data_IF_582065487031
#
_entry.id   IF_582065487031
#
_cell.length_a   1.000
_cell.length_b   1.000
_cell.length_c   1.000
_cell.angle_alpha   90.00
_cell.angle_beta   90.00
_cell.angle_gamma   90.00
#
_symmetry.space_group_name_H-M   'P 1'
#
loop_
_entity.id
_entity.type
_entity.pdbx_description
1 polymer ?
#
# COMPACT_ATOMS: atom_id res chain seq x y z
N UNK A 1 -28.35 92.31 6.81
CA UNK A 1 -30.38 92.23 6.25
C UNK A 1 -29.94 91.61 4.89
N UNK A 2 -30.20 90.48 4.95
CA UNK A 2 -30.58 89.77 3.90
C UNK A 2 -30.99 87.86 4.63
N UNK A 3 -32.36 87.58 4.08
CA UNK A 3 -32.73 86.58 4.84
C UNK A 3 -32.41 85.19 3.65
N UNK A 4 -32.28 84.31 4.12
CA UNK A 4 -32.01 82.96 3.45
C UNK A 4 -32.77 81.63 4.04
N UNK A 5 -33.66 81.63 3.74
CA UNK A 5 -35.19 80.57 4.34
C UNK A 5 -34.87 79.66 2.87
N UNK A 6 -34.26 78.40 3.19
CA UNK A 6 -34.98 77.48 2.32
C UNK A 6 -35.06 75.70 2.65
N UNK A 7 -35.78 75.34 2.52
CA UNK A 7 -35.82 73.71 2.35
C UNK A 7 -35.72 72.52 3.48
N UNK A 8 -35.71 72.56 4.27
CA UNK A 8 -36.21 71.14 4.65
C UNK A 8 -37.38 70.20 4.12
N UNK A 9 -37.04 69.31 2.90
CA UNK A 9 -37.81 68.44 2.27
C UNK A 9 -37.30 67.25 2.84
N UNK A 10 -38.56 66.57 3.75
CA UNK A 10 -38.98 65.88 4.72
C UNK A 10 -39.07 64.60 3.41
N UNK A 11 -38.74 63.65 3.15
CA UNK A 11 -38.91 62.31 2.33
C UNK A 11 -40.16 61.58 3.24
N UNK A 12 -41.52 62.35 2.36
CA UNK A 12 -42.72 61.10 3.06
C UNK A 12 -42.94 59.98 2.50
N UNK A 13 -42.01 58.81 2.78
CA UNK A 13 -42.12 57.57 1.94
C UNK A 13 -43.19 56.60 2.42
N UNK A 14 -44.28 57.19 1.54
CA UNK A 14 -45.83 56.27 1.31
C UNK A 14 -45.77 54.77 1.90
N UNK A 15 -45.97 53.87 2.66
CA UNK A 15 -45.40 52.75 2.47
C UNK A 15 -46.83 51.95 1.43
N UNK A 16 -45.98 51.43 0.88
CA UNK A 16 -46.88 50.75 -0.11
C UNK A 16 -47.38 49.49 0.22
N UNK A 17 -48.61 48.85 0.38
CA UNK A 17 -48.98 47.27 0.96
C UNK A 17 -49.09 46.48 -0.41
N UNK A 18 -48.42 45.41 -0.13
CA UNK A 18 -48.20 44.75 -1.41
C UNK A 18 -49.04 43.88 -0.94
N UNK A 19 -49.96 42.89 -2.15
CA UNK A 19 -50.43 42.10 -1.63
C UNK A 19 -49.74 40.74 -1.19
N UNK A 20 -50.43 39.78 -0.66
CA UNK A 20 -49.59 38.70 0.16
C UNK A 20 -49.61 37.74 -0.81
N UNK A 21 -48.67 37.48 -1.20
CA UNK A 21 -47.83 36.23 -1.69
C UNK A 21 -48.41 34.90 -1.13
N UNK A 22 -48.94 34.03 -2.08
CA UNK A 22 -49.15 32.65 -1.82
C UNK A 22 -48.33 31.78 -1.13
N UNK A 23 -48.30 31.92 0.41
CA UNK A 23 -47.77 30.96 1.09
C UNK A 23 -47.58 29.62 0.35
N UNK A 24 -46.49 29.25 -0.20
CA UNK A 24 -45.86 27.61 -0.53
C UNK A 24 -45.97 26.40 0.34
N UNK A 25 -46.78 26.13 0.68
CA UNK A 25 -46.86 24.85 1.66
C UNK A 25 -45.74 24.21 1.14
N UNK A 26 -44.25 24.35 1.46
CA UNK A 26 -43.37 23.29 1.46
C UNK A 26 -43.73 22.07 1.86
N UNK A 27 -43.56 20.65 1.07
CA UNK A 27 -43.90 19.51 1.73
C UNK A 27 -42.93 19.68 3.00
N UNK A 28 -43.64 19.26 3.97
CA UNK A 28 -42.44 18.63 4.85
C UNK A 28 -41.13 18.10 5.11
N UNK A 29 -39.87 18.39 5.31
CA UNK A 29 -38.75 18.09 5.18
C UNK A 29 -38.75 16.66 5.44
N UNK A 30 -38.37 16.37 4.34
CA UNK A 30 -38.07 14.75 4.47
C UNK A 30 -37.06 14.24 5.80
N UNK A 31 -37.63 13.73 6.68
CA UNK A 31 -37.22 13.14 7.58
C UNK A 31 -35.88 12.38 7.55
N UNK A 32 -34.50 13.08 7.78
CA UNK A 32 -33.14 12.59 7.30
C UNK A 32 -32.46 11.08 7.98
N UNK A 33 -34.18 10.79 9.05
CA UNK A 33 -33.18 9.36 9.92
C UNK A 33 -34.51 8.65 9.80
N UNK A 34 -35.66 8.76 8.35
CA UNK A 34 -36.26 7.21 7.65
C UNK A 34 -35.09 6.32 7.05
N UNK A 35 -34.74 5.11 7.73
CA UNK A 35 -34.25 3.67 7.09
C UNK A 35 -34.56 3.65 5.90
N UNK A 36 -33.92 3.60 5.38
CA UNK A 36 -34.26 3.26 3.73
C UNK A 36 -34.29 1.56 3.94
N UNK A 37 -35.54 1.03 3.30
CA UNK A 37 -36.14 -0.22 3.95
C UNK A 37 -35.38 -1.12 2.10
N UNK A 38 -34.21 -1.99 2.27
CA UNK A 38 -34.23 -2.33 1.05
C UNK A 38 -34.71 -4.04 1.26
N UNK A 39 -35.47 -4.48 0.53
CA UNK A 39 -36.21 -5.88 0.90
C UNK A 39 -36.59 -6.25 2.36
N UNK A 40 -37.19 -5.31 2.66
CA UNK A 40 -37.58 -5.24 4.42
C UNK A 40 -37.09 -5.24 5.67
N UNK A 41 -35.97 -5.71 5.05
CA UNK A 41 -34.99 -5.52 6.79
C UNK A 41 -34.51 -3.91 6.57
N UNK A 42 -34.40 -3.31 8.04
CA UNK A 42 -34.23 -2.31 8.58
C UNK A 42 -32.48 -1.77 8.42
N UNK A 43 -32.17 -1.52 7.08
CA UNK A 43 -31.07 -1.62 6.78
C UNK A 43 -30.91 0.06 7.63
N UNK A 44 -30.33 -0.09 9.31
CA UNK A 44 -29.63 1.44 9.99
C UNK A 44 -28.79 1.60 8.90
N UNK A 45 -28.52 2.90 8.42
CA UNK A 45 -27.37 3.57 7.47
C UNK A 45 -26.32 3.47 7.74
N UNK A 46 -25.39 2.24 7.49
CA UNK A 46 -24.12 1.98 8.20
C UNK A 46 -23.50 3.21 7.81
N UNK A 47 -22.85 4.21 8.16
CA UNK A 47 -22.27 5.55 8.29
C UNK A 47 -21.02 4.98 6.89
N UNK A 48 -21.31 5.86 5.99
CA UNK A 48 -19.82 6.19 5.40
C UNK A 48 -18.65 6.27 6.26
N UNK A 49 -18.75 6.80 6.67
CA UNK A 49 -17.58 6.87 7.53
C UNK A 49 -17.15 6.00 8.79
N UNK A 50 -17.95 4.85 8.72
CA UNK A 50 -17.63 4.09 9.83
C UNK A 50 -17.01 2.75 9.20
N UNK A 51 -17.51 2.51 7.45
CA UNK A 51 -16.98 1.74 6.68
C UNK A 51 -15.92 1.79 6.08
N UNK A 52 -15.89 3.33 6.10
CA UNK A 52 -14.30 3.52 5.58
C UNK A 52 -13.14 3.58 6.94
N UNK A 53 -13.34 3.72 8.56
CA UNK A 53 -12.63 4.11 9.48
C UNK A 53 -12.17 2.11 10.02
N UNK A 54 -13.31 1.15 9.73
CA UNK A 54 -13.20 0.04 9.80
C UNK A 54 -12.77 -0.74 8.66
N UNK A 55 -12.49 -0.13 7.34
CA UNK A 55 -11.15 -1.32 6.31
C UNK A 55 -10.14 -0.66 6.71
N UNK A 56 -10.31 0.41 7.31
CA UNK A 56 -8.47 1.19 7.80
C UNK A 56 -8.08 0.45 8.48
N UNK A 57 -8.83 0.01 9.73
CA UNK A 57 -8.23 -0.28 10.46
C UNK A 57 -8.27 -1.95 10.41
N UNK A 58 -8.53 -2.57 9.56
CA UNK A 58 -8.56 -4.24 9.36
C UNK A 58 -7.33 -4.26 8.55
N UNK A 59 -7.04 -3.24 7.47
CA UNK A 59 -6.21 -2.95 6.80
C UNK A 59 -4.60 -2.75 7.58
N UNK A 60 -4.86 -2.26 8.10
CA UNK A 60 -3.75 -1.67 9.76
C UNK A 60 -3.14 -3.42 10.30
N UNK A 61 -4.37 -4.09 10.65
CA UNK A 61 -3.77 -4.64 12.00
C UNK A 61 -3.40 -5.91 10.90
N UNK A 62 -3.75 -6.17 9.88
CA UNK A 62 -3.36 -6.84 8.66
C UNK A 62 -2.03 -7.08 8.55
N UNK A 63 -1.25 -6.11 8.81
CA UNK A 63 0.39 -5.94 8.70
C UNK A 63 0.94 -6.89 9.83
N UNK A 64 0.55 -7.09 11.13
CA UNK A 64 1.01 -7.41 12.00
C UNK A 64 2.03 -9.10 11.67
N UNK A 65 1.41 -9.71 11.35
CA UNK A 65 2.14 -11.01 11.37
C UNK A 65 3.24 -10.62 10.03
N UNK A 66 3.09 -10.54 9.10
CA UNK A 66 4.15 -9.94 8.13
C UNK A 66 4.84 -9.17 8.52
N UNK A 67 4.44 -7.84 9.13
CA UNK A 67 5.62 -7.01 10.03
C UNK A 67 6.69 -8.13 11.21
N UNK A 68 5.75 -8.98 11.66
CA UNK A 68 6.23 -9.56 12.74
C UNK A 68 7.36 -10.68 12.11
N UNK A 69 6.99 -11.57 10.71
CA UNK A 69 7.64 -12.15 10.12
C UNK A 69 8.61 -12.00 9.46
N UNK A 70 9.01 -10.60 8.83
CA UNK A 70 9.90 -10.07 7.68
C UNK A 70 11.37 -10.26 8.50
N UNK A 71 11.54 -10.17 9.76
CA UNK A 71 12.96 -9.85 10.19
C UNK A 71 13.47 -10.99 10.32
N UNK A 72 13.14 -12.37 10.57
CA UNK A 72 13.04 -13.37 10.54
C UNK A 72 13.82 -13.92 9.06
N UNK A 73 12.60 -14.34 8.23
CA UNK A 73 12.62 -14.28 6.81
C UNK A 73 13.90 -13.03 6.28
N UNK A 74 13.88 -12.35 6.71
CA UNK A 74 15.21 -10.88 5.75
C UNK A 74 16.46 -11.45 6.52
N UNK A 75 16.30 -11.62 7.48
CA UNK A 75 17.89 -12.49 8.00
C UNK A 75 18.41 -13.76 7.05
N UNK A 76 17.25 -14.68 6.82
CA UNK A 76 17.42 -15.97 6.35
C UNK A 76 17.89 -15.26 4.88
N UNK A 77 17.42 -14.58 4.41
CA UNK A 77 17.55 -14.64 2.83
C UNK A 77 18.21 -13.60 2.53
N UNK A 78 18.21 -12.73 3.18
CA UNK A 78 19.12 -11.21 2.20
C UNK A 78 20.15 -11.25 3.31
N UNK A 79 20.44 -11.34 4.61
CA UNK A 79 21.73 -11.15 5.07
C UNK A 79 22.45 -12.24 5.16
N UNK A 80 22.16 -13.38 5.53
CA UNK A 80 23.08 -14.79 5.73
C UNK A 80 23.24 -15.21 4.34
N UNK A 81 22.85 -15.57 3.25
CA UNK A 81 23.57 -15.69 1.99
C UNK A 81 23.98 -14.87 1.64
N UNK A 82 24.60 -13.34 1.99
CA UNK A 82 25.42 -12.25 1.75
C UNK A 82 26.54 -12.90 2.36
N UNK A 83 26.50 -13.38 3.82
CA UNK A 83 27.97 -13.73 4.77
C UNK A 83 28.36 -14.83 4.19
N UNK A 84 27.36 -15.60 4.18
CA UNK A 84 27.88 -17.77 3.84
C UNK A 84 26.75 -18.49 3.24
N UNK A 85 27.40 -18.52 2.17
CA UNK A 85 26.34 -19.06 0.86
C UNK A 85 26.29 -20.77 1.00
N UNK A 86 27.33 -21.36 2.00
CA UNK A 86 27.25 -22.69 2.39
C UNK A 86 26.27 -23.76 3.11
N UNK A 87 26.76 -23.90 3.90
CA UNK A 87 25.11 -24.72 4.84
C UNK A 87 24.12 -23.30 5.42
N UNK A 88 25.15 -22.42 5.99
CA UNK A 88 24.44 -21.67 6.98
C UNK A 88 22.62 -21.22 6.85
N UNK A 89 22.22 -20.70 5.64
CA UNK A 89 21.54 -20.38 5.26
C UNK A 89 20.28 -21.77 5.16
N UNK A 90 20.84 -22.51 5.07
CA UNK A 90 20.01 -24.04 5.44
C UNK A 90 19.52 -24.48 6.73
N UNK A 91 20.53 -24.05 7.97
CA UNK A 91 20.97 -24.54 9.33
C UNK A 91 19.59 -23.24 9.82
N UNK A 92 19.70 -22.38 9.08
CA UNK A 92 18.83 -20.98 10.26
C UNK A 92 17.30 -21.13 9.72
N UNK A 93 17.46 -21.82 8.15
CA UNK A 93 15.91 -21.82 7.37
C UNK A 93 15.29 -22.87 8.49
N UNK A 94 16.23 -24.31 8.97
CA UNK A 94 15.54 -24.83 9.57
C UNK A 94 15.34 -24.38 11.03
N UNK A 95 15.83 -23.55 11.62
CA UNK A 95 16.14 -23.17 13.41
C UNK A 95 14.62 -22.24 12.76
N UNK A 96 14.53 -21.60 12.10
CA UNK A 96 12.95 -20.53 11.56
C UNK A 96 11.60 -21.49 11.67
N UNK A 97 11.98 -22.58 10.89
CA UNK A 97 10.87 -23.60 10.79
C UNK A 97 10.49 -23.89 12.01
N UNK A 98 11.42 -24.68 12.77
CA UNK A 98 11.12 -25.21 14.19
C UNK A 98 10.09 -24.36 15.29
N UNK A 99 10.94 -22.86 15.08
CA UNK A 99 10.37 -21.74 16.18
C UNK A 99 9.01 -21.47 15.41
N UNK A 100 8.73 -21.63 14.26
CA UNK A 100 7.58 -20.86 13.75
C UNK A 100 6.32 -22.17 13.88
N UNK A 101 4.86 -21.74 14.54
CA UNK A 101 3.78 -22.74 14.27
C UNK A 101 3.64 -23.18 12.84
N UNK A 102 3.30 -24.51 12.67
CA UNK A 102 2.29 -24.75 11.40
C UNK A 102 1.65 -23.87 10.76
N UNK A 103 0.79 -23.04 10.97
CA UNK A 103 -0.59 -22.43 10.59
C UNK A 103 -0.05 -21.06 10.32
N UNK A 104 1.57 -20.74 10.43
CA UNK A 104 2.17 -19.55 10.26
C UNK A 104 1.67 -19.19 8.90
N UNK A 105 2.15 -20.31 7.67
CA UNK A 105 1.76 -19.75 6.43
C UNK A 105 0.46 -19.48 6.17
N UNK A 106 -0.53 -20.13 6.47
CA UNK A 106 -1.92 -19.59 6.54
C UNK A 106 -2.33 -18.13 6.78
N UNK A 107 -1.56 -18.31 7.93
CA UNK A 107 -1.99 -16.79 9.00
C UNK A 107 -1.24 -15.83 8.16
N UNK A 108 0.37 -15.91 7.48
CA UNK A 108 0.80 -14.83 6.40
C UNK A 108 0.10 -14.33 5.66
N UNK A 109 -0.49 -15.72 4.47
CA UNK A 109 -1.64 -15.65 3.17
C UNK A 109 -2.79 -15.01 3.62
N UNK A 110 -3.29 -15.08 4.65
CA UNK A 110 -4.77 -15.02 5.08
C UNK A 110 -4.32 -13.45 5.45
N UNK A 111 -3.66 -13.03 6.33
CA UNK A 111 -3.45 -11.33 6.49
C UNK A 111 -3.04 -10.30 5.67
N UNK A 112 -2.19 -10.86 4.19
CA UNK A 112 -1.94 -10.34 3.51
C UNK A 112 -2.82 -9.81 2.60
N UNK A 113 -4.03 -11.59 2.11
CA UNK A 113 -5.19 -11.17 1.44
C UNK A 113 -5.90 -10.05 2.01
N UNK A 114 -6.35 -10.24 3.12
CA UNK A 114 -6.99 -8.96 4.23
C UNK A 114 -6.20 -7.74 3.64
N UNK A 115 -5.34 -7.52 4.14
CA UNK A 115 -4.48 -6.85 3.88
C UNK A 115 -4.43 -5.77 2.27
N UNK A 116 -4.64 -6.68 1.53
CA UNK A 116 -4.45 -6.13 0.00
C UNK A 116 -6.11 -5.69 -0.84
N UNK A 117 -7.20 -6.44 0.15
CA UNK A 117 -8.80 -6.06 -0.03
C UNK A 117 -9.00 -5.06 0.16
N UNK A 118 -8.73 -5.31 1.41
CA UNK A 118 -9.03 -3.78 2.03
C UNK A 118 -8.66 -2.25 1.12
N UNK A 119 -7.28 -2.54 1.01
CA UNK A 119 -6.53 -1.57 -0.10
C UNK A 119 -7.00 -1.35 -1.06
N UNK A 120 -7.90 -2.19 -2.06
CA UNK A 120 -8.05 -2.20 -3.11
C UNK A 120 -9.34 -1.21 -2.80
N UNK A 121 -10.13 -2.29 -2.25
CA UNK A 121 -11.58 -1.32 -2.00
C UNK A 121 -11.92 0.25 -1.39
N UNK A 122 -10.63 0.23 -0.56
CA UNK A 122 -10.34 1.73 -0.03
C UNK A 122 -9.99 3.10 -1.52
N UNK A 123 -9.59 2.31 -2.61
CA UNK A 123 -9.02 2.78 -3.30
C UNK A 123 -9.95 3.18 -4.64
N UNK A 124 -10.77 1.75 -5.03
CA UNK A 124 -11.98 1.49 -6.04
C UNK A 124 -12.63 2.87 -5.18
N UNK A 125 -13.22 2.66 -3.88
CA UNK A 125 -14.27 3.22 -2.73
C UNK A 125 -13.93 5.25 -3.14
N UNK A 126 -12.57 5.50 -2.87
CA UNK A 126 -11.79 6.66 -3.70
C UNK A 126 -12.20 7.19 -5.11
N UNK A 127 -11.99 6.71 -5.56
CA UNK A 127 -11.85 6.94 -7.28
C UNK A 127 -13.54 7.02 -7.36
N UNK A 128 -14.34 6.48 -6.68
CA UNK A 128 -15.96 6.64 -7.09
C UNK A 128 -16.25 7.75 -6.39
N UNK A 129 -16.54 7.52 -5.29
CA UNK A 129 -16.66 9.02 -4.54
C UNK A 129 -16.10 10.14 -4.72
N UNK A 130 -14.68 10.16 -5.72
CA UNK A 130 -14.26 11.77 -6.13
C UNK A 130 -14.90 12.08 -7.29
N UNK A 131 -15.37 11.01 -8.39
CA UNK A 131 -15.97 11.07 -9.32
C UNK A 131 -17.22 11.88 -9.44
N UNK A 132 -18.07 10.84 -8.29
CA UNK A 132 -19.34 11.42 -7.71
C UNK A 132 -19.09 12.75 -7.41
N UNK A 133 -18.30 13.30 -6.17
CA UNK A 133 -18.22 14.35 -5.64
C UNK A 133 -17.94 15.82 -6.87
N UNK A 134 -16.94 15.16 -7.70
CA UNK A 134 -16.18 16.17 -8.67
C UNK A 134 -17.38 16.69 -9.57
N UNK A 135 -18.58 15.98 -10.26
CA UNK A 135 -19.89 16.32 -10.32
C UNK A 135 -20.79 17.66 -9.67
N UNK A 136 -20.68 17.64 -8.09
CA UNK A 136 -21.14 18.29 -7.12
C UNK A 136 -20.45 19.22 -6.92
N UNK A 137 -19.21 19.22 -7.10
CA UNK A 137 -18.47 19.93 -6.71
C UNK A 137 -18.24 21.23 -7.59
N UNK A 138 -17.95 20.86 -8.94
CA UNK A 138 -18.30 21.31 -10.49
C UNK A 138 -18.88 22.45 -10.03
N UNK A 139 -20.50 22.37 -9.37
CA UNK A 139 -21.63 22.97 -9.07
C UNK A 139 -21.45 24.23 -7.84
N UNK A 140 -20.35 23.69 -6.76
CA UNK A 140 -20.45 24.42 -5.78
C UNK A 140 -19.30 25.63 -6.13
N UNK A 141 -18.53 25.25 -6.71
CA UNK A 141 -17.20 25.97 -7.37
C UNK A 141 -17.75 27.52 -8.13
N UNK A 142 -18.65 27.37 -8.46
CA UNK A 142 -19.33 28.85 -9.16
C UNK A 142 -20.00 29.32 -7.74
N UNK A 143 -20.23 29.29 -6.70
CA UNK A 143 -20.61 30.01 -4.89
C UNK A 143 -19.25 30.37 -4.17
N UNK A 144 -18.60 29.76 -3.94
CA UNK A 144 -17.69 29.24 -2.66
C UNK A 144 -16.55 30.03 -3.32
N UNK A 145 -16.31 31.59 -3.57
CA UNK A 145 -14.56 32.18 -3.73
C UNK A 145 -14.42 33.08 -2.22
N UNK A 146 -15.24 32.78 -1.14
CA UNK A 146 -15.20 33.49 -0.41
C UNK A 146 -14.82 32.44 1.30
N UNK A 147 -13.98 32.95 2.03
CA UNK A 147 -13.52 32.29 2.68
C UNK A 147 -12.39 31.37 3.09
N UNK A 148 -11.21 31.56 3.17
CA UNK A 148 -10.17 30.40 3.25
C UNK A 148 -9.30 31.22 4.85
N UNK A 149 -9.68 30.11 5.77
CA UNK A 149 -9.01 30.31 6.91
C UNK A 149 -8.87 28.88 7.40
N UNK A 150 -7.41 27.87 7.20
CA UNK A 150 -7.43 27.08 7.93
C UNK A 150 -5.09 26.89 7.67
N UNK A 151 -4.52 27.39 8.70
CA UNK A 151 -3.54 27.51 8.24
C UNK A 151 -2.71 26.34 9.21
N UNK A 152 -3.65 25.97 10.38
CA UNK A 152 -2.80 24.83 11.43
C UNK A 152 -2.49 23.51 11.23
N UNK A 153 -3.81 23.38 10.42
CA UNK A 153 -3.99 21.68 9.58
C UNK A 153 -3.17 21.12 8.88
N UNK A 154 -3.09 22.34 8.02
CA UNK A 154 -2.80 22.34 6.61
C UNK A 154 -0.92 21.54 6.77
N UNK A 155 -0.22 21.85 7.92
CA UNK A 155 1.46 21.55 7.98
C UNK A 155 1.49 19.91 7.56
N UNK A 156 0.62 19.56 8.97
CA UNK A 156 0.43 17.83 9.03
C UNK A 156 -0.06 17.13 7.93
N UNK A 157 -1.35 17.69 7.05
CA UNK A 157 -1.49 17.41 5.60
C UNK A 157 -0.10 17.46 4.56
N UNK A 158 0.60 18.22 4.99
CA UNK A 158 1.26 18.62 3.86
C UNK A 158 2.84 17.78 3.98
N UNK A 159 3.15 17.26 5.04
CA UNK A 159 4.51 16.38 5.34
C UNK A 159 3.90 15.10 5.18
N UNK A 160 2.15 14.39 5.18
CA UNK A 160 1.49 12.92 5.13
C UNK A 160 1.49 13.31 3.80
N UNK A 161 1.25 13.93 2.63
CA UNK A 161 0.99 13.98 1.45
C UNK A 161 1.95 14.35 0.83
N UNK A 162 3.72 14.72 1.42
CA UNK A 162 5.24 15.17 1.30
C UNK A 162 5.72 13.27 1.03
N UNK A 163 5.33 12.91 2.07
CA UNK A 163 5.80 10.99 2.27
C UNK A 163 5.04 10.38 1.24
N UNK A 164 3.51 10.63 0.99
CA UNK A 164 3.12 9.93 0.04
C UNK A 164 3.34 10.17 -1.37
N UNK A 165 3.48 11.44 -1.74
CA UNK A 165 3.83 12.13 -2.90
C UNK A 165 5.53 11.95 -3.59
N UNK A 166 6.58 11.81 -2.64
CA UNK A 166 7.97 11.83 -2.48
C UNK A 166 8.53 10.73 -2.07
N UNK A 167 8.01 9.84 -1.22
CA UNK A 167 9.17 8.32 -0.58
C UNK A 167 8.93 8.53 0.50
N UNK A 168 10.07 7.60 1.18
CA UNK A 168 10.18 7.92 2.90
C UNK A 168 11.23 9.18 2.56
N UNK A 169 12.09 9.08 1.81
CA UNK A 169 13.09 10.47 2.04
C UNK A 169 13.04 10.83 0.07
N UNK A 170 13.03 12.04 -0.31
CA UNK A 170 12.86 12.55 -1.31
C UNK A 170 14.38 11.93 -2.38
N UNK A 171 14.72 10.33 -1.77
CA UNK A 171 16.24 9.52 -2.33
C UNK A 171 17.18 10.16 -2.34
N UNK A 172 18.56 9.21 -2.16
CA UNK A 172 19.40 9.64 -2.95
C UNK A 172 18.87 9.88 -4.47
N UNK A 173 18.67 8.97 -4.88
CA UNK A 173 17.76 9.92 -6.23
C UNK A 173 17.41 11.33 -6.79
N UNK A 174 16.92 11.61 -5.39
CA UNK A 174 16.67 13.08 -6.12
C UNK A 174 18.04 14.31 -5.66
N UNK A 175 18.91 13.73 -4.50
CA UNK A 175 20.28 14.43 -4.77
C UNK A 175 21.12 14.46 -5.89
N UNK A 176 21.73 12.89 -6.11
CA UNK A 176 22.41 12.27 -7.30
C UNK A 176 21.96 13.07 -8.49
N UNK A 177 20.37 12.81 -8.57
CA UNK A 177 20.16 13.23 -10.17
C UNK A 177 18.61 14.30 -9.85
N UNK A 178 19.11 15.13 -9.39
CA UNK A 178 18.39 16.72 -9.34
C UNK A 178 16.51 16.98 -9.86
N UNK A 179 16.39 15.16 -9.88
CA UNK A 179 14.74 14.95 -10.35
C UNK A 179 13.98 15.59 -9.28
N UNK A 180 13.67 17.22 -8.92
CA UNK A 180 12.42 17.45 -7.99
C UNK A 180 10.87 16.88 -8.79
N UNK A 181 10.53 15.38 -9.85
CA UNK A 181 9.98 14.82 -9.98
C UNK A 181 8.70 14.23 -8.37
N UNK A 182 7.73 15.19 -8.69
CA UNK A 182 6.29 14.90 -7.72
C UNK A 182 5.77 13.31 -8.46
N UNK A 183 6.10 11.93 -7.98
CA UNK A 183 5.20 10.70 -8.86
C UNK A 183 4.25 11.24 -8.80
N UNK A 184 3.36 10.75 -10.15
CA UNK A 184 1.85 10.78 -9.88
C UNK A 184 1.42 9.37 -8.99
N UNK A 185 1.93 8.63 -9.04
CA UNK A 185 1.89 7.54 -8.26
C UNK A 185 2.69 7.37 -6.75
N UNK A 186 2.14 7.56 -5.68
CA UNK A 186 3.06 7.16 -4.69
C UNK A 186 3.72 6.06 -4.49
N UNK A 187 5.39 6.08 -4.35
CA UNK A 187 6.13 5.01 -3.99
C UNK A 187 5.76 4.00 -3.32
N UNK A 188 4.81 3.86 -2.44
CA UNK A 188 4.18 3.02 -1.79
C UNK A 188 3.21 2.05 -2.28
N UNK A 189 2.70 2.88 -3.43
CA UNK A 189 1.50 2.39 -3.96
C UNK A 189 1.97 1.44 -5.24
N UNK A 190 3.09 1.79 -5.75
CA UNK A 190 3.98 1.18 -7.44
C UNK A 190 4.60 0.00 -6.82
N UNK A 191 5.26 0.12 -5.03
CA UNK A 191 6.02 -0.86 -5.22
C UNK A 191 5.22 -2.19 -4.54
N UNK A 192 3.97 -1.89 -3.78
CA UNK A 192 2.55 -2.74 -3.54
C UNK A 192 2.01 -3.50 -5.10
N UNK A 193 1.77 -2.69 -6.01
CA UNK A 193 1.83 -3.68 -7.05
C UNK A 193 2.78 -4.21 -8.06
N UNK A 194 3.78 -4.09 -7.54
CA UNK A 194 4.90 -4.60 -8.47
C UNK A 194 5.34 -6.40 -6.93
N UNK A 195 5.18 -6.07 -5.97
CA UNK A 195 5.25 -6.91 -4.88
C UNK A 195 4.00 -7.83 -4.88
N UNK A 196 3.10 -7.50 -5.60
CA UNK A 196 2.06 -8.74 -5.43
C UNK A 196 1.93 -9.84 -6.51
N UNK A 197 2.44 -9.47 -7.86
CA UNK A 197 2.43 -10.78 -8.45
C UNK A 197 3.76 -11.71 -8.33
N UNK A 198 4.76 -10.82 -7.67
CA UNK A 198 6.55 -11.59 -7.56
C UNK A 198 5.76 -12.28 -5.87
N UNK A 199 5.52 -11.82 -5.11
CA UNK A 199 5.34 -12.52 -3.98
C UNK A 199 4.04 -13.66 -4.37
N UNK A 200 3.05 -13.59 -5.17
CA UNK A 200 2.34 -14.92 -5.64
C UNK A 200 3.03 -15.70 -6.57
N UNK A 201 4.26 -15.58 -7.40
CA UNK A 201 5.03 -15.97 -7.96
C UNK A 201 5.63 -17.36 -6.75
N UNK A 202 5.99 -16.04 -5.46
CA UNK A 202 7.23 -16.71 -4.99
C UNK A 202 6.20 -17.90 -4.07
N UNK A 203 5.59 -17.77 -3.40
CA UNK A 203 4.61 -18.15 -2.91
C UNK A 203 3.79 -19.68 -3.57
N UNK A 204 3.92 -19.67 -4.76
CA UNK A 204 3.37 -20.64 -5.92
C UNK A 204 4.58 -21.58 -5.76
N UNK A 205 5.93 -21.18 -6.32
CA UNK A 205 6.76 -22.03 -6.54
C UNK A 205 7.77 -22.48 -5.05
N UNK A 206 7.43 -21.72 -3.60
CA UNK A 206 7.91 -22.12 -2.31
C UNK A 206 7.38 -22.96 -1.82
N UNK A 207 5.86 -22.85 -2.10
CA UNK A 207 4.60 -23.74 -0.97
C UNK A 207 3.39 -24.20 -1.04
N UNK A 208 3.03 -23.71 -2.23
CA UNK A 208 1.34 -24.10 -3.19
C UNK A 208 2.39 -25.43 -4.21
N UNK A 209 2.79 -25.76 -4.94
CA UNK A 209 2.91 -26.29 -6.28
C UNK A 209 4.07 -27.49 -5.41
N UNK A 210 4.85 -27.18 -4.52
CA UNK A 210 5.86 -28.21 -3.94
C UNK A 210 4.42 -28.85 -3.30
N UNK A 211 3.62 -28.52 -2.36
CA UNK A 211 2.83 -29.48 -1.11
C UNK A 211 1.64 -29.77 -1.87
N UNK A 212 1.38 -29.72 -3.20
CA UNK A 212 0.35 -30.55 -3.79
C UNK A 212 0.61 -31.56 -3.66
N UNK A 213 -0.31 -32.20 -3.56
CA UNK A 213 -0.15 -34.26 -3.54
C UNK A 213 0.23 -34.68 -4.55
N UNK A 214 0.92 -34.16 -5.84
CA UNK A 214 1.44 -35.01 -6.68
C UNK A 214 3.29 -35.05 -6.59
N UNK A 215 3.84 -33.71 -5.58
CA UNK A 215 5.03 -33.48 -6.34
C UNK A 215 5.65 -33.64 -4.69
N UNK A 216 5.23 -33.43 -3.21
CA UNK A 216 5.58 -33.02 -1.90
C UNK A 216 7.67 -33.50 -1.92
N UNK A 217 7.83 -31.96 -2.12
CA UNK A 217 9.09 -31.67 -2.19
C UNK A 217 9.68 -30.30 -1.16
N UNK A 218 10.34 -30.97 -0.20
CA UNK A 218 10.86 -29.90 0.77
C UNK A 218 11.96 -28.78 0.15
N UNK A 219 11.25 -27.53 0.53
CA UNK A 219 11.60 -26.70 -0.23
C UNK A 219 13.14 -25.95 0.37
N UNK A 220 14.29 -25.77 0.15
CA UNK A 220 15.17 -25.32 0.65
C UNK A 220 16.14 -24.22 -0.05
N UNK A 221 17.26 -23.61 0.29
CA UNK A 221 18.38 -22.64 -0.04
C UNK A 221 18.77 -24.10 -1.33
N UNK A 222 18.88 -25.38 -1.39
CA UNK A 222 19.33 -25.80 -2.56
C UNK A 222 18.31 -25.97 -4.07
N UNK A 223 17.19 -25.70 -3.31
CA UNK A 223 15.98 -25.31 -4.46
C UNK A 223 16.65 -24.02 -5.42
N UNK A 224 16.77 -22.89 -4.34
CA UNK A 224 17.23 -21.77 -4.76
C UNK A 224 18.26 -21.52 -5.96
N UNK A 225 19.54 -22.07 -5.27
CA UNK A 225 20.96 -22.55 -5.94
C UNK A 225 20.33 -23.06 -7.29
N UNK A 226 19.48 -24.49 -7.34
CA UNK A 226 18.85 -24.88 -8.53
C UNK A 226 18.62 -23.93 -9.47
N UNK A 227 17.81 -23.33 -9.05
CA UNK A 227 16.73 -22.13 -10.16
C UNK A 227 18.17 -21.65 -10.66
N UNK A 228 19.35 -20.59 -9.78
CA UNK A 228 20.25 -19.82 -10.29
C UNK A 228 20.89 -20.35 -11.47
N UNK A 229 21.47 -21.69 -11.18
CA UNK A 229 22.02 -23.02 -12.28
C UNK A 229 21.48 -23.29 -13.70
N UNK A 230 20.06 -23.61 -13.03
CA UNK A 230 19.19 -24.57 -14.44
C UNK A 230 20.19 -23.80 -15.44
N UNK A 231 20.01 -25.34 -16.78
CA UNK A 231 20.74 -24.90 -17.53
C UNK A 231 20.03 -24.22 -19.10
N UNK A 232 18.96 -23.94 -18.85
CA UNK A 232 17.85 -23.20 -19.60
C UNK A 232 18.28 -21.58 -18.94
N UNK A 233 18.87 -20.63 -19.46
CA UNK A 233 18.92 -19.33 -19.34
C UNK A 233 17.28 -18.70 -19.11
N UNK A 234 16.24 -19.02 -19.45
CA UNK A 234 15.33 -18.26 -19.19
C UNK A 234 14.45 -19.04 -17.94
N UNK A 235 14.67 -19.81 -17.64
CA UNK A 235 14.38 -20.77 -16.01
C UNK A 235 15.65 -20.21 -14.90
N UNK A 236 16.94 -19.06 -15.39
CA UNK A 236 17.83 -18.63 -14.53
C UNK A 236 17.33 -17.09 -14.24
N UNK A 237 16.76 -16.38 -15.31
CA UNK A 237 16.37 -15.18 -15.06
C UNK A 237 15.23 -15.03 -15.11
N UNK A 238 14.16 -15.33 -15.69
CA UNK A 238 12.43 -15.06 -15.01
C UNK A 238 12.00 -15.95 -14.35
N UNK A 239 12.69 -17.31 -14.00
CA UNK A 239 12.43 -18.19 -12.73
C UNK A 239 13.42 -17.50 -11.50
N UNK A 240 14.42 -16.82 -11.16
CA UNK A 240 15.76 -16.64 -10.54
C UNK A 240 15.67 -15.07 -10.61
N UNK A 241 16.67 -14.98 -11.31
CA UNK A 241 17.05 -13.36 -11.11
C UNK A 241 16.57 -12.03 -10.90
N UNK A 242 15.09 -12.24 -12.12
CA UNK A 242 13.93 -10.96 -11.85
C UNK A 242 13.10 -11.08 -10.56
N UNK A 243 12.44 -12.55 -10.59
CA UNK A 243 11.25 -12.27 -9.56
C UNK A 243 12.00 -12.34 -7.70
N UNK A 244 12.84 -12.40 -8.06
CA UNK A 244 13.75 -12.70 -6.40
C UNK A 244 14.58 -11.51 -5.94
N UNK A 245 14.81 -10.75 -7.32
CA UNK A 245 15.58 -9.10 -7.23
C UNK A 245 14.12 -8.38 -7.04
N UNK A 246 13.42 -8.13 -7.64
CA UNK A 246 11.82 -7.57 -7.47
C UNK A 246 11.11 -7.63 -6.25
N UNK A 247 11.13 -8.82 -5.72
CA UNK A 247 10.70 -8.93 -4.75
C UNK A 247 11.53 -8.46 -3.47
N UNK A 248 12.63 -8.33 -3.51
CA UNK A 248 13.75 -7.91 -2.25
C UNK A 248 13.72 -6.67 -2.46
N UNK A 249 13.33 -6.27 -3.76
CA UNK A 249 13.58 -4.44 -3.88
C UNK A 249 12.49 -4.07 -3.03
N UNK A 250 11.38 -4.42 -3.82
CA UNK A 250 9.42 -4.00 -3.57
C UNK A 250 8.87 -4.15 -2.04
N UNK A 251 9.66 -5.34 -1.95
CA UNK A 251 9.19 -6.07 -0.54
C UNK A 251 9.47 -5.49 0.91
N UNK A 252 10.96 -5.13 0.68
CA UNK A 252 12.10 -4.33 1.97
C UNK A 252 11.52 -3.29 1.63
N UNK A 253 11.05 -2.16 0.68
CA UNK A 253 10.76 -1.05 0.37
C UNK A 253 9.39 -0.97 1.41
N UNK A 254 8.55 -1.67 0.85
CA UNK A 254 6.89 -1.80 0.94
C UNK A 254 7.00 -1.67 2.10
N UNK A 255 7.15 -3.26 2.94
CA UNK A 255 7.32 -3.34 4.27
C UNK A 255 8.13 -2.46 5.41
N UNK A 256 9.38 -1.71 5.21
CA UNK A 256 9.76 -0.86 6.20
C UNK A 256 9.52 0.60 6.00
N UNK A 257 9.12 0.93 4.68
CA UNK A 257 8.45 2.21 4.46
C UNK A 257 7.21 2.65 5.14
N UNK A 258 6.76 1.25 4.93
CA UNK A 258 4.99 0.65 5.88
C UNK A 258 5.50 0.54 7.77
N UNK A 259 6.12 0.10 7.74
CA UNK A 259 6.04 0.37 9.26
C UNK A 259 6.97 2.07 9.74
N UNK A 260 7.54 2.51 9.19
CA UNK A 260 8.13 4.05 9.28
C UNK A 260 6.57 5.09 8.89
N UNK A 261 5.46 4.78 8.15
CA UNK A 261 4.24 5.44 8.14
C UNK A 261 3.10 4.96 9.68
N UNK A 262 3.62 3.56 9.77
CA UNK A 262 3.10 3.26 10.86
C UNK A 262 2.96 3.47 12.06
N UNK A 263 4.36 3.99 12.69
CA UNK A 263 5.13 3.87 13.29
C UNK A 263 5.17 6.14 13.43
N UNK A 264 4.39 6.65 12.40
CA UNK A 264 4.46 8.27 12.32
C UNK A 264 5.52 9.11 12.17
N UNK A 265 6.75 8.09 11.85
CA UNK A 265 7.82 9.27 11.69
C UNK A 265 8.29 10.12 10.93
N UNK A 266 8.26 11.45 11.17
CA UNK A 266 8.07 12.98 10.72
C UNK A 266 9.65 13.05 9.98
N UNK A 267 10.12 13.46 11.34
CA UNK A 267 11.65 13.37 11.16
C UNK A 267 12.22 13.05 9.77
N UNK A 268 13.11 13.91 9.22
CA UNK A 268 13.30 13.93 8.16
C UNK A 268 14.45 12.78 7.94
N UNK A 269 15.66 13.28 9.10
CA UNK A 269 16.90 12.32 9.76
C UNK A 269 16.76 10.83 10.12
N UNK A 270 15.20 10.66 11.19
CA UNK A 270 14.58 9.44 10.72
C UNK A 270 14.97 8.66 9.97
N UNK A 271 14.09 9.63 8.67
CA UNK A 271 13.56 8.68 7.64
C UNK A 271 14.72 8.24 6.89
N UNK A 272 15.62 9.27 6.80
CA UNK A 272 17.06 8.87 6.24
C UNK A 272 17.76 7.77 6.68
N UNK A 273 17.81 7.23 7.79
CA UNK A 273 18.27 6.10 8.15
C UNK A 273 17.93 4.92 8.23
N UNK A 274 15.80 5.32 7.97
CA UNK A 274 15.15 4.42 7.75
C UNK A 274 15.31 3.83 6.04
N UNK A 275 16.06 4.74 5.19
CA UNK A 275 15.88 4.63 3.74
C UNK A 275 17.11 4.12 3.35
N UNK A 276 18.55 4.69 4.06
CA UNK A 276 19.76 4.15 4.37
C UNK A 276 19.67 2.35 4.47
N UNK A 277 18.90 1.62 5.62
CA UNK A 277 18.68 0.49 5.72
C UNK A 277 18.02 0.08 5.04
N UNK A 278 16.93 0.27 3.76
CA UNK A 278 16.63 -0.47 3.34
C UNK A 278 17.41 -0.35 1.94
N UNK A 279 18.05 0.54 1.72
CA UNK A 279 18.81 0.64 0.76
C UNK A 279 20.52 -1.23 0.56
N UNK A 280 20.40 -0.94 2.35
CA UNK A 280 21.73 -1.79 2.67
C UNK A 280 20.64 -3.19 2.38
N UNK A 281 19.75 -3.29 2.82
CA UNK A 281 19.29 -4.83 3.12
C UNK A 281 18.94 -5.06 1.94
N UNK A 282 18.23 -4.32 0.62
CA UNK A 282 18.28 -4.42 -0.49
C UNK A 282 19.56 -5.18 -1.00
N UNK A 283 20.51 -4.03 -0.84
CA UNK A 283 21.81 -4.08 -1.54
C UNK A 283 22.56 -5.90 -1.08
N UNK A 284 22.36 -6.26 0.16
CA UNK A 284 22.36 -7.30 0.61
C UNK A 284 22.11 -8.75 0.20
N UNK A 285 20.59 -8.45 -0.19
CA UNK A 285 19.93 -9.62 -0.83
C UNK A 285 20.24 -9.84 -2.34
N UNK A 286 20.58 -8.32 -2.70
CA UNK A 286 21.17 -8.89 -4.43
C UNK A 286 22.34 -9.61 -4.58
N UNK A 287 23.17 -9.13 -3.25
CA UNK A 287 24.39 -9.39 -2.97
C UNK A 287 24.27 -10.77 -2.42
N UNK A 288 23.70 -11.47 -1.91
CA UNK A 288 23.39 -12.80 -1.64
C UNK A 288 22.81 -13.83 -3.09
N UNK A 289 21.79 -13.01 -3.91
CA UNK A 289 21.74 -13.83 -4.90
C UNK A 289 22.46 -14.05 -6.14
N UNK A 290 23.70 -13.32 -5.97
CA UNK A 290 24.45 -13.23 -6.94
C UNK A 290 25.51 -14.33 -6.25
N UNK A 291 26.24 -14.11 -4.45
CA UNK A 291 27.09 -15.22 -4.16
C UNK A 291 26.81 -16.73 -4.61
N UNK A 292 24.99 -16.62 -4.28
CA UNK A 292 24.38 -18.17 -4.12
C UNK A 292 24.65 -18.92 -5.85
N UNK A 293 24.63 -17.95 -6.55
CA UNK A 293 24.47 -18.42 -7.88
C UNK A 293 25.99 -18.50 -8.35
N UNK A 294 27.26 -18.43 -7.82
CA UNK A 294 28.76 -18.53 -8.08
C UNK A 294 28.78 -19.93 -6.96
N UNK A 295 28.09 -20.59 -6.06
CA UNK A 295 28.80 -21.84 -5.99
C UNK A 295 28.92 -22.73 -6.25
N UNK A 296 30.00 -23.98 -6.22
CA UNK A 296 29.95 -25.15 -7.25
C UNK A 296 28.87 -26.05 -7.46
N UNK A 297 28.86 -27.01 -8.02
CA UNK A 297 27.64 -27.92 -8.33
C UNK A 297 27.95 -29.19 -7.11
N UNK A 298 26.92 -29.30 -6.36
CA UNK A 298 26.58 -30.12 -5.51
C UNK A 298 25.53 -30.12 -5.33
N UNK A 299 24.37 -30.12 -6.47
CA UNK A 299 22.68 -29.81 -6.42
C UNK A 299 22.15 -31.47 -6.39
N UNK A 300 21.98 -32.08 -5.16
CA UNK A 300 21.13 -33.15 -5.29
C UNK A 300 19.46 -32.61 -5.07
N UNK A 301 19.06 -33.21 -5.85
CA UNK A 301 17.63 -33.57 -6.01
C UNK A 301 16.95 -32.79 -7.26
N UNK A 302 17.82 -32.37 -8.09
CA UNK A 302 17.53 -31.27 -9.46
C UNK A 302 16.43 -32.00 -10.23
N UNK A 303 16.08 -33.52 -10.30
CA UNK A 303 14.80 -34.08 -11.38
C UNK A 303 13.47 -33.44 -10.50
N UNK A 304 13.68 -33.72 -9.09
CA UNK A 304 12.35 -33.21 -8.42
C UNK A 304 12.41 -31.63 -8.30
N UNK A 305 12.80 -30.95 -8.48
CA UNK A 305 12.82 -29.62 -8.55
C UNK A 305 11.88 -28.94 -10.07
N UNK A 306 12.65 -29.74 -10.90
CA UNK A 306 11.93 -29.32 -12.01
C UNK A 306 10.76 -29.76 -13.10
N UNK A 307 9.75 -30.61 -11.72
CA UNK A 307 8.47 -30.96 -11.72
C UNK A 307 7.79 -29.92 -11.18
N UNK A 308 8.36 -28.94 -10.24
CA UNK A 308 7.86 -27.86 -10.00
C UNK A 308 7.45 -26.68 -11.35
N UNK A 309 8.93 -26.25 -12.07
CA UNK A 309 8.60 -25.59 -13.27
C UNK A 309 8.41 -26.28 -14.29
N UNK A 310 7.89 -27.48 -14.72
CA UNK A 310 7.06 -28.24 -15.43
C UNK A 310 5.36 -28.11 -14.90
N UNK A 311 5.34 -27.85 -14.01
CA UNK A 311 3.69 -27.48 -13.49
C UNK A 311 3.78 -26.02 -13.67
N UNK A 312 4.54 -25.08 -13.40
CA UNK A 312 4.24 -24.14 -13.29
C UNK A 312 3.93 -23.06 -15.11
N UNK A 313 4.97 -23.48 -15.76
CA UNK A 313 5.34 -23.71 -17.01
C UNK A 313 4.54 -24.70 -17.56
N UNK A 314 3.26 -25.17 -18.67
CA UNK A 314 2.76 -25.97 -19.01
C UNK A 314 3.35 -26.61 -20.06
N UNK A 315 5.15 -27.38 -20.03
CA UNK A 315 5.40 -28.09 -20.73
C UNK A 315 5.65 -29.65 -20.22
#
# INVERSE_FOLDING_TARGET
MAKVEKHQDIFKMSLQELPPEPVEIDDPPEDPYRPKKFLGLPIYAISHRSVIMGLRTIQKYSTIPMVAYFPLHAINTLVIPSISTDSAPDDVLMMIRELLPSFTTKLLVGSSIVHLTCGLILRVWKLWSTSASSFKRRRRRRRSHRKKEVSIHLEDTRERTSQRVIGLTGGLSGYFVGFNKSFNIPPQVLTGYILVPFLAYHLAIMKVIPNSSRIFVDIDFNFVKWIFKHEDWRIRIFGGFIPFSMLIWSGTYHIIAGTCQYLRIKDISKRRKWSNFITFLVGSGIFGIYRLSKIPNSILGSDRYEKIFRRLYML
#
